data_IF_978206907599
#
_entry.id   IF_978206907599
#
_cell.length_a   1.000
_cell.length_b   1.000
_cell.length_c   1.000
_cell.angle_alpha   90.00
_cell.angle_beta   90.00
_cell.angle_gamma   90.00
#
_symmetry.space_group_name_H-M   'P 1'
#
loop_
_entity.id
_entity.type
_entity.pdbx_description
1 polymer ?
#
# COMPACT_ATOMS: atom_id res chain seq x y z
N UNK A 1 2.49 -18.01 2.78
CA UNK A 1 1.43 -18.33 2.53
C UNK A 1 -0.13 -18.03 1.39
N UNK A 2 -0.31 -18.64 0.81
CA UNK A 2 -1.39 -17.89 -0.20
C UNK A 2 -3.31 -17.63 0.70
N UNK A 3 -3.61 -17.05 0.29
CA UNK A 3 -4.59 -16.70 1.46
C UNK A 3 -6.01 -16.64 0.22
N UNK A 4 -7.29 -16.86 0.64
CA UNK A 4 -8.67 -16.00 -0.19
C UNK A 4 -8.51 -14.41 -0.18
N UNK A 5 -9.01 -13.57 -0.87
CA UNK A 5 -9.19 -12.05 -0.84
C UNK A 5 -10.66 -12.17 -0.13
N UNK A 6 -11.03 -13.21 0.38
CA UNK A 6 -12.37 -12.68 1.65
C UNK A 6 -11.67 -13.25 2.71
N UNK A 7 -10.53 -13.92 3.13
CA UNK A 7 -9.62 -13.59 4.00
C UNK A 7 -8.75 -12.71 4.12
N UNK A 8 -8.58 -12.11 3.01
CA UNK A 8 -7.65 -10.54 2.98
C UNK A 8 -8.32 -9.80 3.43
N UNK A 9 -9.81 -9.58 2.91
CA UNK A 9 -10.45 -8.82 3.60
C UNK A 9 -10.89 -8.48 5.03
N UNK A 10 -11.15 -9.57 5.91
CA UNK A 10 -10.87 -9.77 7.43
C UNK A 10 -9.52 -9.30 7.63
N UNK A 11 -8.89 -9.28 7.11
CA UNK A 11 -7.69 -9.30 8.24
C UNK A 11 -6.95 -7.70 7.52
N UNK A 12 -7.83 -7.39 6.60
CA UNK A 12 -6.57 -5.71 6.31
C UNK A 12 -7.36 -4.73 6.99
N UNK A 13 -8.35 -4.76 7.83
CA UNK A 13 -8.90 -3.65 8.40
C UNK A 13 -8.10 -3.74 9.61
N UNK A 14 -7.54 -4.56 9.91
CA UNK A 14 -6.63 -4.53 11.33
C UNK A 14 -5.29 -3.78 10.44
N UNK A 15 -4.86 -3.27 9.38
CA UNK A 15 -3.52 -2.83 9.29
C UNK A 15 -4.06 -1.19 9.06
N UNK A 16 -4.99 -0.65 9.13
CA UNK A 16 -5.37 0.70 9.58
C UNK A 16 -4.41 1.38 11.07
N UNK A 17 -4.20 2.67 10.69
CA UNK A 17 -2.93 3.05 11.02
C UNK A 17 -1.49 2.36 10.75
N UNK A 18 -1.49 1.07 9.93
CA UNK A 18 0.15 0.83 9.50
C UNK A 18 0.47 1.64 8.29
N UNK A 19 1.64 0.81 7.67
CA UNK A 19 2.13 1.32 6.72
C UNK A 19 1.97 0.16 5.21
N UNK A 20 2.33 1.13 4.69
CA UNK A 20 1.77 0.15 3.06
C UNK A 20 2.81 1.02 2.19
N UNK A 21 3.28 -0.15 1.06
CA UNK A 21 4.22 0.08 0.88
C UNK A 21 3.35 -0.45 -1.06
N UNK A 22 3.39 -0.07 -1.95
CA UNK A 22 2.76 0.22 -3.42
C UNK A 22 4.07 -0.29 -4.56
N UNK A 23 4.23 -1.21 -5.00
CA UNK A 23 5.70 -0.80 -5.92
C UNK A 23 4.40 -1.37 -6.89
N UNK A 24 4.99 -0.10 -7.90
CA UNK A 24 4.55 -0.60 -9.59
C UNK A 24 5.87 -0.53 -10.36
N UNK A 25 5.12 -2.21 -11.19
CA UNK A 25 6.38 -2.38 -11.96
C UNK A 25 6.27 -1.40 -13.45
N UNK A 26 5.26 -1.15 -13.92
CA UNK A 26 5.27 -0.36 -15.12
C UNK A 26 5.65 0.65 -15.44
N UNK A 27 5.11 1.49 -13.93
CA UNK A 27 5.81 2.88 -13.92
C UNK A 27 7.20 3.22 -12.91
N UNK A 28 8.11 1.96 -12.78
CA UNK A 28 8.98 2.33 -11.88
C UNK A 28 9.34 2.98 -10.47
N UNK A 29 8.06 3.07 -10.45
CA UNK A 29 8.00 4.10 -8.67
C UNK A 29 7.53 2.99 -7.70
N UNK A 30 8.17 3.36 -6.32
CA UNK A 30 7.40 2.88 -4.91
C UNK A 30 6.70 4.29 -4.38
N UNK A 31 5.45 3.40 -4.16
CA UNK A 31 5.20 4.46 -2.89
C UNK A 31 4.63 3.93 -1.79
N UNK A 32 4.84 4.61 -0.59
CA UNK A 32 4.79 4.34 0.59
C UNK A 32 4.19 5.06 1.42
N UNK A 33 3.17 4.84 2.71
CA UNK A 33 2.26 5.76 3.10
C UNK A 33 1.77 4.86 4.39
N UNK A 34 0.56 5.88 5.54
CA UNK A 34 0.18 5.51 6.24
C UNK A 34 -0.83 5.41 6.06
N UNK A 35 -1.66 4.38 6.63
CA UNK A 35 -3.02 3.78 6.03
C UNK A 35 -3.80 4.71 6.77
N UNK A 36 -4.30 5.59 6.52
CA UNK A 36 -6.33 6.40 7.87
C UNK A 36 -7.13 5.20 7.13
N UNK A 37 -8.05 5.14 6.66
CA UNK A 37 -8.56 3.99 6.52
C UNK A 37 -8.92 3.22 5.91
N UNK A 38 -9.40 2.09 5.82
CA UNK A 38 -8.86 1.20 4.43
C UNK A 38 -10.99 0.22 4.89
N UNK A 39 -11.35 0.92 3.30
CA UNK A 39 -12.82 0.70 3.44
C UNK A 39 -12.89 -0.62 2.44
N UNK A 40 -13.37 -1.32 2.87
CA UNK A 40 -13.84 -3.03 1.68
C UNK A 40 -15.36 -2.43 1.46
N UNK A 41 -15.25 -1.89 0.17
CA UNK A 41 -16.49 -1.62 -0.65
C UNK A 41 -17.33 -3.02 -1.12
N UNK A 42 -17.26 -3.62 -0.52
CA UNK A 42 -18.30 -5.19 -0.40
C UNK A 42 -17.48 -5.78 -1.48
N UNK A 43 -17.94 -7.26 -1.11
CA UNK A 43 -17.56 -8.28 -2.01
C UNK A 43 -18.21 -8.43 -3.44
N UNK A 44 -19.31 -7.43 -3.39
CA UNK A 44 -19.91 -7.74 -4.88
C UNK A 44 -19.28 -6.49 -5.58
N UNK A 45 -18.42 -5.61 -5.17
CA UNK A 45 -17.94 -4.26 -6.15
C UNK A 45 -16.41 -4.64 -6.52
N UNK A 46 -15.59 -5.59 -5.86
CA UNK A 46 -14.17 -6.33 -6.03
C UNK A 46 -13.38 -5.02 -5.89
N UNK A 47 -13.48 -4.02 -5.05
CA UNK A 47 -12.88 -2.83 -4.93
C UNK A 47 -12.27 -2.62 -3.58
N UNK A 48 -10.72 -2.34 -3.25
CA UNK A 48 -10.81 -2.10 -1.90
C UNK A 48 -9.97 -0.77 -2.05
N UNK A 49 -11.03 0.30 -1.17
CA UNK A 49 -10.69 1.91 -1.20
C UNK A 49 -9.68 2.25 0.18
N UNK A 50 -8.29 2.66 -0.39
CA UNK A 50 -7.21 3.18 0.83
C UNK A 50 -7.50 4.56 1.27
N UNK A 51 -7.88 5.36 2.34
CA UNK A 51 -6.99 6.77 2.42
C UNK A 51 -6.11 6.52 3.35
N UNK A 52 -4.68 7.44 3.14
CA UNK A 52 -3.31 7.49 3.60
C UNK A 52 -3.52 8.93 4.15
N UNK A 53 -2.85 8.85 5.67
CA UNK A 53 -2.44 10.23 6.44
C UNK A 53 -1.12 10.83 5.63
N UNK A 54 -0.61 10.24 5.29
CA UNK A 54 0.35 10.51 4.23
C UNK A 54 0.37 9.77 3.30
N UNK A 55 1.12 10.04 2.24
CA UNK A 55 1.83 9.13 1.01
C UNK A 55 2.96 10.15 0.55
N UNK A 56 3.88 9.06 0.11
CA UNK A 56 4.96 9.21 -0.57
C UNK A 56 5.04 8.71 -1.67
N UNK A 57 5.88 9.44 -2.94
CA UNK A 57 6.51 8.29 -3.95
C UNK A 57 8.18 8.84 -4.05
N UNK A 58 8.73 7.72 -4.03
CA UNK A 58 10.22 7.67 -4.07
C UNK A 58 10.54 7.88 -5.40
N UNK A 59 11.80 8.94 -5.76
CA UNK A 59 11.96 9.11 -7.16
C UNK A 59 13.50 8.02 -6.97
N UNK A 60 14.03 7.68 -8.38
CA UNK A 60 15.22 6.96 -8.74
C UNK A 60 14.81 5.57 -8.45
N UNK A 61 13.35 4.85 -8.27
CA UNK A 61 13.30 3.74 -6.99
C UNK A 61 13.13 2.11 -7.95
N UNK A 62 14.41 1.55 -8.03
CA UNK A 62 14.49 0.25 -7.38
C UNK A 62 16.02 -0.35 -7.21
N UNK A 63 15.80 -0.87 -5.81
CA UNK A 63 15.21 -1.78 -4.92
C UNK A 63 14.67 -0.93 -3.71
N UNK A 64 15.42 0.13 -3.39
CA UNK A 64 15.15 1.41 -2.81
C UNK A 64 15.03 2.43 -3.14
N UNK A 65 14.39 3.85 -3.20
CA UNK A 65 14.59 5.22 -3.22
C UNK A 65 15.46 6.09 -2.41
N UNK A 66 16.53 6.62 -3.06
CA UNK A 66 17.13 7.58 -1.64
C UNK A 66 16.56 8.57 -1.73
N UNK A 67 15.72 9.22 -2.22
CA UNK A 67 14.59 10.29 -1.89
C UNK A 67 13.24 9.53 -2.04
N UNK A 68 12.02 10.40 -1.34
CA UNK A 68 10.40 10.64 -0.97
C UNK A 68 10.33 12.09 -1.07
N UNK A 69 8.93 11.91 -1.73
CA UNK A 69 8.14 12.88 -2.37
C UNK A 69 7.20 12.90 -1.70
N UNK A 70 6.40 13.73 -0.75
CA UNK A 70 4.89 13.66 -0.43
C UNK A 70 4.57 14.08 -1.94
N UNK A 71 3.12 13.01 -1.75
CA UNK A 71 1.85 12.88 -3.06
C UNK A 71 0.84 13.69 -2.57
N UNK A 72 0.35 14.62 -3.25
CA UNK A 72 -1.26 15.17 -3.29
C UNK A 72 -2.41 14.31 -2.96
N UNK A 73 -1.89 12.87 -3.67
CA UNK A 73 -3.41 12.23 -3.45
C UNK A 73 -3.19 11.39 -2.89
N UNK A 74 -4.07 11.53 -1.40
CA UNK A 74 -4.18 10.61 -0.14
C UNK A 74 -4.99 9.24 -0.55
N UNK A 75 -5.32 8.93 -1.52
CA UNK A 75 -6.67 8.24 -1.38
C UNK A 75 -5.97 6.65 -2.79
N UNK A 76 -6.32 5.71 -2.62
CA UNK A 76 -5.89 4.24 -3.93
C UNK A 76 -7.35 3.81 -3.76
N UNK A 77 -7.72 3.34 -5.22
CA UNK A 77 -8.68 2.50 -5.32
C UNK A 77 -7.60 1.14 -6.04
N UNK A 78 -7.75 -0.18 -5.16
CA UNK A 78 -7.35 -1.17 -5.67
C UNK A 78 -8.67 -2.43 -6.47
N UNK A 79 -8.63 -2.85 -7.45
CA UNK A 79 -9.29 -3.60 -8.50
C UNK A 79 -8.82 -5.15 -8.07
N UNK A 80 -9.65 -5.81 -7.07
CA UNK A 80 -8.83 -6.86 -6.10
C UNK A 80 -9.33 -8.13 -7.43
N UNK A 81 -10.02 -8.33 -8.56
CA UNK A 81 -10.07 -9.58 -9.33
C UNK A 81 -8.93 -9.97 -9.83
N UNK A 82 -7.79 -8.90 -10.08
CA UNK A 82 -6.25 -8.95 -10.57
C UNK A 82 -5.26 -8.91 -9.81
N UNK A 83 -5.77 -9.49 -8.84
CA UNK A 83 -4.49 -9.56 -7.59
C UNK A 83 -4.99 -11.19 -6.71
N UNK A 84 -3.37 -11.81 -6.69
CA UNK A 84 -3.26 -12.63 -5.39
C UNK A 84 -2.99 -12.28 -4.41
N UNK A 85 -3.51 -12.30 -3.19
CA UNK A 85 -3.89 -12.05 -1.72
C UNK A 85 -2.51 -13.30 -0.94
N UNK A 86 -1.46 -13.07 -0.18
CA UNK A 86 -1.12 -13.45 0.86
C UNK A 86 -0.53 -12.86 1.63
N UNK A 87 -0.74 -13.94 2.29
CA UNK A 87 -0.49 -13.62 3.85
C UNK A 87 1.27 -14.30 4.53
N UNK A 88 2.13 -13.35 5.40
CA UNK A 88 3.83 -13.73 5.68
C UNK A 88 4.00 -13.08 6.69
N UNK A 89 4.60 -13.49 8.07
CA UNK A 89 5.75 -12.98 9.09
C UNK A 89 4.34 -11.74 9.22
N UNK A 90 3.09 -11.74 9.35
CA UNK A 90 2.23 -10.45 9.92
C UNK A 90 2.18 -9.83 8.59
N UNK A 91 2.36 -9.21 7.86
CA UNK A 91 2.31 -8.80 6.77
C UNK A 91 1.26 -9.38 5.63
N UNK A 92 0.43 -8.89 5.18
CA UNK A 92 -0.96 -9.02 3.72
C UNK A 92 -0.05 -8.88 2.73
N UNK A 93 -0.24 -9.33 2.11
CA UNK A 93 0.18 -8.76 0.71
C UNK A 93 -0.90 -8.93 -0.68
N UNK A 94 -0.84 -7.98 -1.89
CA UNK A 94 -1.59 -8.32 -2.83
C UNK A 94 -0.28 -8.23 -4.06
N UNK A 95 -0.72 -8.99 -4.99
CA UNK A 95 0.36 -9.11 -5.83
C UNK A 95 -0.45 -9.15 -7.40
N UNK A 96 0.00 -8.21 -8.05
CA UNK A 96 -0.55 -8.95 -9.75
C UNK A 96 0.79 -8.59 -11.03
N UNK A 97 0.43 -8.87 -11.95
CA UNK A 97 1.76 -9.02 -12.86
C UNK A 97 2.31 -7.40 -12.49
N UNK A 98 1.91 -6.41 -12.75
CA UNK A 98 2.15 -5.06 -12.67
C UNK A 98 2.54 -4.15 -11.33
N UNK A 99 1.81 -4.98 -10.32
CA UNK A 99 1.58 -4.29 -9.19
C UNK A 99 2.04 -5.40 -7.82
N UNK A 100 2.50 -4.73 -6.54
CA UNK A 100 2.89 -5.46 -5.48
C UNK A 100 2.56 -4.52 -4.26
N UNK A 101 1.16 -5.02 -3.62
CA UNK A 101 0.95 -4.10 -2.05
C UNK A 101 1.33 -4.65 -0.84
N UNK A 102 2.20 -3.77 -0.12
CA UNK A 102 2.60 -4.67 1.25
C UNK A 102 2.19 -4.09 2.35
N UNK A 103 1.01 -4.56 2.98
CA UNK A 103 0.39 -3.87 4.23
C UNK A 103 1.76 -4.43 4.94
N UNK A 104 1.63 -3.42 6.57
CA UNK A 104 2.51 -3.21 7.32
C UNK A 104 1.61 -3.37 8.38
N UNK A 105 1.61 -4.00 9.35
CA UNK A 105 0.98 -3.72 11.01
C UNK A 105 1.20 -2.84 11.84
N UNK A 106 0.32 -2.11 12.42
CA UNK A 106 0.69 -0.73 13.09
C UNK A 106 1.62 -0.90 13.70
N UNK A 107 2.48 0.17 14.34
CA UNK A 107 3.53 -0.11 15.07
C UNK A 107 5.12 -0.13 13.99
N UNK A 108 4.60 -0.71 13.07
CA UNK A 108 6.07 -0.88 12.08
C UNK A 108 5.99 0.28 11.17
N UNK A 109 7.10 0.36 11.43
CA UNK A 109 7.50 1.98 10.39
C UNK A 109 8.27 1.33 9.50
N UNK A 110 8.32 1.45 8.01
CA UNK A 110 9.43 1.35 6.85
C UNK A 110 9.92 3.01 6.63
N UNK A 111 9.63 3.93 6.90
CA UNK A 111 9.29 5.19 6.47
C UNK A 111 8.81 5.75 7.31
N UNK A 112 9.89 6.89 7.84
CA UNK A 112 10.07 7.83 9.13
C UNK A 112 9.04 9.13 8.13
N UNK A 113 7.83 9.51 8.63
CA UNK A 113 7.62 10.91 7.97
C UNK A 113 7.80 12.10 7.39
N UNK A 114 8.69 12.19 8.47
CA UNK A 114 9.74 13.49 8.68
C UNK A 114 10.90 13.19 7.72
N UNK A 115 10.72 12.11 7.11
CA UNK A 115 12.04 11.64 6.16
C UNK A 115 11.38 12.25 4.60
N UNK A 116 10.36 12.41 4.20
CA UNK A 116 9.61 12.76 3.10
C UNK A 116 9.80 14.15 3.08
N UNK A 117 10.03 14.54 1.52
CA UNK A 117 10.20 15.90 1.13
C UNK A 117 9.39 16.47 0.61
N UNK A 118 8.71 17.47 0.93
CA UNK A 118 7.82 18.42 0.26
C UNK A 118 8.27 18.39 -1.26
N UNK A 119 7.70 18.39 -1.92
CA UNK A 119 7.63 18.65 -3.50
C UNK A 119 7.87 20.00 -3.55
N UNK A 120 9.38 20.71 -3.77
CA UNK A 120 9.39 21.86 -4.40
C UNK A 120 8.83 22.00 -5.67
N UNK A 121 7.53 23.29 -5.84
CA UNK A 121 6.98 23.36 -7.37
C UNK A 121 8.27 24.81 -7.82
#
# INVERSE_FOLDING_TARGET
MEISIAEFLKKVAGYVGGQIKIMDKQSCHIYCGETENISDTSIEKNYLEITFKWLARGEDGFPIPDQWIHEKCLSNTIFLPSYQASYYHGRLYLTSAHKTITFYPPGILRIHPGSVKERKE
#
